data_IF_537525980209
#
_entry.id   IF_537525980209
#
_cell.length_a   1.000
_cell.length_b   1.000
_cell.length_c   1.000
_cell.angle_alpha   90.00
_cell.angle_beta   90.00
_cell.angle_gamma   90.00
#
_symmetry.space_group_name_H-M   'P 1'
#
loop_
_entity.id
_entity.type
_entity.pdbx_description
1 polymer ?
#
# COMPACT_ATOMS: atom_id res chain seq x y z
N UNK A 1 -3.02 17.08 -23.66
CA UNK A 1 -2.81 15.85 -22.66
C UNK A 1 -4.03 14.80 -23.27
N UNK A 2 -3.47 13.61 -23.30
CA UNK A 2 -3.85 12.55 -24.48
C UNK A 2 -4.65 11.69 -23.02
N UNK A 3 -5.94 10.90 -23.31
CA UNK A 3 -6.04 10.33 -22.62
C UNK A 3 -6.12 8.72 -22.90
N UNK A 4 -5.90 7.65 -22.36
CA UNK A 4 -5.52 6.28 -22.73
C UNK A 4 -6.84 5.68 -22.27
N UNK A 5 -7.29 4.67 -23.35
CA UNK A 5 -7.86 3.40 -22.60
C UNK A 5 -7.45 2.97 -21.70
N UNK A 6 -5.80 2.84 -21.29
CA UNK A 6 -5.39 1.75 -19.95
C UNK A 6 -5.21 2.86 -18.98
N UNK A 7 -5.77 4.24 -19.14
CA UNK A 7 -5.88 5.10 -17.81
C UNK A 7 -7.35 4.89 -17.21
N UNK A 8 -8.39 4.82 -18.11
CA UNK A 8 -9.49 4.75 -17.70
C UNK A 8 -10.29 2.96 -17.32
N UNK A 9 -9.25 2.10 -17.65
CA UNK A 9 -9.44 0.78 -17.01
C UNK A 9 -8.26 0.20 -16.86
N UNK A 10 -7.89 -0.05 -15.74
CA UNK A 10 -6.94 -0.41 -14.72
C UNK A 10 -7.00 -1.48 -13.85
N UNK A 11 -5.96 -2.24 -13.94
CA UNK A 11 -6.40 -3.72 -12.76
C UNK A 11 -5.99 -3.17 -11.75
N UNK A 12 -6.64 -3.84 -10.74
CA UNK A 12 -6.43 -3.36 -9.16
C UNK A 12 -7.16 -4.00 -8.15
N UNK A 13 -7.30 -3.88 -7.34
CA UNK A 13 -8.00 -4.08 -6.06
C UNK A 13 -8.75 -3.45 -4.95
N UNK A 14 -9.73 -4.25 -4.94
CA UNK A 14 -10.94 -3.60 -4.16
C UNK A 14 -10.71 -3.12 -3.07
N UNK A 15 -11.53 -2.25 -2.40
CA UNK A 15 -13.10 -1.75 -2.48
C UNK A 15 -13.00 -0.64 -3.44
N UNK A 16 -12.00 0.47 -3.96
CA UNK A 16 -12.20 1.43 -3.91
C UNK A 16 -10.45 2.16 -4.72
N UNK A 17 -10.24 2.53 -5.73
CA UNK A 17 -9.06 3.26 -6.48
C UNK A 17 -8.64 4.32 -5.76
N UNK A 18 -9.51 4.98 -5.23
CA UNK A 18 -8.79 6.44 -4.05
C UNK A 18 -8.50 5.77 -3.15
N UNK A 19 -8.97 5.01 -2.37
CA UNK A 19 -8.52 5.03 -0.68
C UNK A 19 -8.05 3.32 -0.63
N UNK A 20 -8.04 2.58 -2.05
CA UNK A 20 -7.28 1.25 -1.79
C UNK A 20 -6.23 1.67 -2.84
N UNK A 21 -6.59 1.40 -3.97
CA UNK A 21 -5.11 1.81 -4.65
C UNK A 21 -4.56 2.80 -4.87
N UNK A 22 -4.87 3.97 -4.97
CA UNK A 22 -3.75 4.85 -4.43
C UNK A 22 -3.25 4.89 -3.20
N UNK A 23 -3.55 4.86 -2.50
CA UNK A 23 -2.65 4.13 -0.96
C UNK A 23 -1.31 3.39 -1.18
N UNK A 24 -1.85 1.99 -1.48
CA UNK A 24 -1.09 0.89 -1.74
C UNK A 24 0.23 1.21 -2.47
N UNK A 25 -0.38 1.82 -3.67
CA UNK A 25 0.58 2.34 -4.84
C UNK A 25 1.94 3.39 -4.83
N UNK A 26 1.06 3.95 -3.91
CA UNK A 26 1.89 5.47 -2.85
C UNK A 26 2.93 4.85 -1.37
N UNK A 27 2.62 3.73 -1.43
CA UNK A 27 3.36 2.91 -0.08
C UNK A 27 4.49 2.34 -1.53
N UNK A 28 3.71 1.53 -2.13
CA UNK A 28 4.99 0.56 -3.06
C UNK A 28 6.11 1.36 -3.69
N UNK A 29 5.87 3.35 -3.99
CA UNK A 29 6.90 3.50 -4.64
C UNK A 29 6.89 4.39 -3.74
N UNK A 30 6.80 4.48 -2.06
CA UNK A 30 8.18 5.29 -1.12
C UNK A 30 8.96 4.11 -0.56
N UNK A 31 8.92 2.70 -1.25
CA UNK A 31 9.46 1.15 -0.63
C UNK A 31 10.62 1.48 -1.83
N UNK A 32 9.75 1.80 -2.95
CA UNK A 32 11.00 1.75 -4.30
C UNK A 32 11.95 2.83 -3.74
N UNK A 33 11.15 3.77 -3.81
CA UNK A 33 12.70 4.84 -3.80
C UNK A 33 13.63 5.05 -2.62
N UNK A 34 13.31 3.99 -1.44
CA UNK A 34 14.07 4.35 -0.35
C UNK A 34 15.23 3.02 -0.80
N UNK A 35 14.87 1.60 -1.58
CA UNK A 35 15.38 0.47 -2.04
C UNK A 35 16.26 1.50 -3.33
N UNK A 36 15.98 2.35 -3.94
CA UNK A 36 16.68 2.92 -4.97
C UNK A 36 18.39 3.77 -4.82
N UNK A 37 17.69 4.56 -3.10
CA UNK A 37 18.50 5.22 -2.73
C UNK A 37 19.00 4.09 -1.72
N UNK A 38 19.42 3.13 -1.50
CA UNK A 38 19.84 1.82 -0.58
C UNK A 38 19.83 2.51 0.96
N UNK A 39 18.61 3.18 1.65
CA UNK A 39 18.39 3.63 2.78
C UNK A 39 17.59 2.41 3.48
N UNK A 40 16.99 1.12 3.04
CA UNK A 40 16.16 0.51 3.31
C UNK A 40 16.97 -0.09 4.74
N UNK A 41 18.03 -0.49 4.74
CA UNK A 41 18.48 -1.18 5.80
C UNK A 41 18.94 -0.22 7.33
N UNK A 42 18.68 0.85 6.66
CA UNK A 42 18.76 2.23 7.67
C UNK A 42 17.49 2.41 8.10
N UNK A 43 16.18 1.81 7.88
CA UNK A 43 14.98 1.83 8.53
C UNK A 43 14.82 1.42 9.40
N UNK A 44 14.48 2.08 11.04
CA UNK A 44 13.82 1.70 12.01
C UNK A 44 12.02 1.55 12.15
N UNK A 45 11.72 3.01 11.74
CA UNK A 45 10.71 3.08 12.22
C UNK A 45 10.01 3.62 10.60
N UNK A 46 8.71 3.42 10.36
CA UNK A 46 7.36 3.90 9.39
C UNK A 46 6.69 4.95 9.92
N UNK A 47 6.18 5.89 9.69
CA UNK A 47 5.12 6.16 10.22
C UNK A 47 4.20 6.75 8.82
N UNK A 48 2.95 6.43 8.75
CA UNK A 48 1.75 6.77 7.54
C UNK A 48 0.90 8.00 8.47
N UNK A 49 0.31 8.91 8.16
CA UNK A 49 -0.68 9.94 8.64
C UNK A 49 -1.63 10.06 7.44
N UNK A 50 -2.90 9.61 7.13
CA UNK A 50 -4.02 9.45 6.75
C UNK A 50 -4.56 11.26 6.48
N UNK A 51 -5.20 11.89 6.20
CA UNK A 51 -5.55 13.24 6.11
C UNK A 51 -6.88 13.23 5.32
N UNK A 52 -7.30 13.72 5.64
CA UNK A 52 -9.03 14.60 4.92
C UNK A 52 -10.01 13.46 5.05
N UNK A 53 -10.69 13.35 3.76
CA UNK A 53 -11.43 12.28 3.21
C UNK A 53 -10.90 10.80 3.66
N UNK A 54 -9.51 11.03 2.89
CA UNK A 54 -8.85 9.29 3.21
C UNK A 54 -9.08 8.89 4.63
N UNK A 55 -8.25 9.98 5.40
CA UNK A 55 -8.51 9.46 6.93
C UNK A 55 -9.69 9.41 7.48
N UNK A 56 -10.71 10.06 7.11
CA UNK A 56 -12.48 9.83 7.36
C UNK A 56 -13.05 9.08 6.75
N UNK A 57 -12.27 8.12 5.88
CA UNK A 57 -13.06 6.68 5.82
C UNK A 57 -12.33 5.72 5.28
N UNK A 58 -10.91 5.94 5.55
CA UNK A 58 -10.14 4.56 5.45
C UNK A 58 -10.41 3.37 5.91
N UNK A 59 -10.81 3.11 6.80
CA UNK A 59 -11.09 2.09 8.09
C UNK A 59 -12.06 1.04 6.82
N UNK A 60 -13.24 2.08 6.72
CA UNK A 60 -13.90 0.96 5.59
C UNK A 60 -13.62 0.85 4.41
N UNK A 61 -12.62 1.41 3.93
CA UNK A 61 -12.29 1.20 2.40
C UNK A 61 -10.86 0.31 2.35
N UNK A 62 -10.30 -0.20 3.52
CA UNK A 62 -9.13 -0.95 4.12
C UNK A 62 -8.07 0.04 3.46
N UNK A 63 -7.89 1.26 3.57
CA UNK A 63 -6.78 2.26 3.37
C UNK A 63 -5.80 1.83 4.07
N UNK A 64 -5.69 1.56 5.36
CA UNK A 64 -4.46 0.93 6.29
C UNK A 64 -3.66 0.27 5.83
N UNK A 65 -4.64 -0.96 5.47
CA UNK A 65 -4.51 -3.17 4.76
C UNK A 65 -3.51 -2.25 3.69
N UNK A 66 -4.13 -1.29 2.68
CA UNK A 66 -3.65 -1.14 1.25
C UNK A 66 -2.15 -0.49 1.59
N UNK A 67 -2.43 0.17 2.65
CA UNK A 67 -1.11 0.98 2.94
C UNK A 67 0.11 0.09 2.92
N UNK A 68 0.13 -0.88 4.42
CA UNK A 68 0.43 -1.91 4.44
C UNK A 68 1.42 -2.68 3.69
N UNK A 69 0.48 -3.33 3.29
CA UNK A 69 0.71 -4.18 1.91
C UNK A 69 1.61 -3.60 0.94
N UNK A 70 1.08 -1.99 0.14
CA UNK A 70 2.07 -1.43 -0.69
C UNK A 70 3.53 -1.24 0.29
N UNK A 71 3.94 -0.58 1.60
CA UNK A 71 5.26 -0.60 2.26
C UNK A 71 5.67 -2.21 2.34
N UNK A 72 4.88 -3.41 2.74
CA UNK A 72 5.86 -4.77 2.20
C UNK A 72 5.98 -4.83 1.02
N UNK A 73 5.89 -4.05 0.01
CA UNK A 73 6.32 -3.86 -1.30
C UNK A 73 5.40 -4.32 -2.34
N UNK A 74 4.09 -5.08 -2.34
CA UNK A 74 3.26 -5.41 -3.47
C UNK A 74 2.95 -4.18 -3.97
N UNK A 75 1.96 -4.75 -5.12
CA UNK A 75 1.26 -3.87 -6.26
C UNK A 75 0.12 -4.13 -5.89
N UNK A 76 -0.92 -3.22 -6.25
CA UNK A 76 -2.43 -3.15 -6.40
C UNK A 76 -2.49 -4.19 -7.38
N UNK A 77 -2.04 -4.12 -8.36
CA UNK A 77 -2.09 -4.73 -10.12
C UNK A 77 -1.69 -6.62 -9.87
N UNK A 78 -0.81 -6.68 -8.72
CA UNK A 78 0.08 -7.94 -8.56
C UNK A 78 -0.40 -8.90 -7.36
N UNK A 79 -0.72 -8.17 -6.38
CA UNK A 79 -0.85 -8.84 -5.09
C UNK A 79 -2.22 -9.81 -5.22
N UNK A 80 -1.83 -11.36 -4.51
CA UNK A 80 -3.14 -11.83 -4.04
C UNK A 80 -4.05 -11.56 -3.05
N UNK A 81 -4.52 -11.00 -3.57
CA UNK A 81 -5.89 -10.50 -2.21
C UNK A 81 -6.32 -11.84 -0.97
N UNK A 82 -6.23 -12.99 -1.35
CA UNK A 82 -5.99 -13.89 -0.30
C UNK A 82 -5.06 -13.31 0.67
N UNK A 83 -3.77 -13.28 0.68
CA UNK A 83 -2.61 -12.66 1.50
C UNK A 83 -2.75 -11.62 2.04
N UNK A 84 -4.07 -10.31 1.77
CA UNK A 84 -3.93 -9.57 2.85
C UNK A 84 -4.22 -9.56 4.03
N UNK A 85 -5.31 -10.82 4.48
CA UNK A 85 -5.71 -10.88 5.73
C UNK A 85 -4.66 -11.68 6.84
N UNK A 86 -4.48 -12.96 6.11
CA UNK A 86 -3.20 -13.27 6.88
C UNK A 86 -1.60 -12.30 7.27
N UNK A 87 -1.62 -11.70 6.11
CA UNK A 87 0.02 -10.69 6.53
C UNK A 87 0.05 -9.85 7.30
N UNK A 88 -1.38 -9.37 7.60
CA UNK A 88 -2.18 -8.13 8.39
C UNK A 88 -2.31 -8.55 9.63
N UNK A 89 -2.83 -10.04 9.94
CA UNK A 89 -2.79 -10.69 11.17
C UNK A 89 -1.37 -11.03 11.68
N UNK A 90 -0.55 -11.38 10.72
CA UNK A 90 0.80 -11.82 11.23
C UNK A 90 1.55 -10.32 11.80
N UNK A 91 1.76 -9.72 10.90
CA UNK A 91 2.50 -7.90 11.81
C UNK A 91 1.56 -7.66 12.85
N UNK A 92 0.17 -7.58 12.84
CA UNK A 92 -0.46 -6.90 13.99
C UNK A 92 0.17 -8.11 15.40
N UNK A 93 0.59 -9.37 15.15
CA UNK A 93 0.71 -10.23 16.18
C UNK A 93 2.15 -9.82 16.81
N UNK A 94 2.98 -9.63 15.99
CA UNK A 94 4.51 -9.59 16.15
C UNK A 94 4.70 -8.04 15.91
N UNK A 95 4.33 -7.26 15.96
CA UNK A 95 4.43 -6.07 15.84
C UNK A 95 5.32 -5.69 14.98
N UNK A 96 5.56 -6.38 13.84
CA UNK A 96 6.82 -6.35 12.86
C UNK A 96 6.50 -6.02 11.43
N UNK A 97 6.56 -4.63 10.79
CA UNK A 97 6.75 -4.54 9.47
C UNK A 97 8.02 -5.15 8.59
N UNK A 98 7.74 -5.99 7.91
CA UNK A 98 8.41 -6.42 6.89
C UNK A 98 8.68 -5.41 5.89
N UNK A 99 9.72 -4.84 5.84
CA UNK A 99 9.58 -3.21 4.53
C UNK A 99 10.38 -4.22 3.56
N UNK A 100 9.61 -4.09 2.66
CA UNK A 100 9.86 -4.09 1.01
C UNK A 100 10.15 -5.59 0.82
N UNK A 101 9.47 -6.41 1.28
CA UNK A 101 8.99 -7.80 1.30
C UNK A 101 9.63 -8.74 2.31
#
# INVERSE_FOLDING_TARGET
MAISVFDLFKIGIGPSSSHTVGPMRAAALFVGALRERRLLARVRRVEVRLYGSLSATGVGHGSDRAVIMGLMGDWPDQIDPAQIEPRIAALLASGQLLLDG
#
